data_IF_901817327230
#
_entry.id   IF_901817327230
#
_cell.length_a   1.000
_cell.length_b   1.000
_cell.length_c   1.000
_cell.angle_alpha   90.00
_cell.angle_beta   90.00
_cell.angle_gamma   90.00
#
_symmetry.space_group_name_H-M   'P 1'
#
loop_
_entity.id
_entity.type
_entity.pdbx_description
1 polymer ?
#
# COMPACT_ATOMS: atom_id res chain seq x y z
N UNK A 1 15.86 -6.99 13.42
CA UNK A 1 16.55 -5.48 13.22
C UNK A 1 15.51 -4.88 12.25
N UNK A 2 14.51 -4.46 12.91
CA UNK A 2 13.99 -2.85 11.52
C UNK A 2 14.77 -2.04 11.37
N UNK A 3 15.40 -1.37 10.29
CA UNK A 3 15.65 -0.87 10.34
C UNK A 3 14.95 0.25 9.53
N UNK A 4 14.93 1.63 9.89
CA UNK A 4 14.04 2.57 9.95
C UNK A 4 13.42 2.56 8.44
N UNK A 5 12.54 2.51 8.16
CA UNK A 5 11.30 1.78 6.56
C UNK A 5 11.73 3.26 5.89
N UNK A 6 11.80 4.55 6.96
CA UNK A 6 11.85 6.12 6.41
C UNK A 6 13.41 6.10 5.96
N UNK A 7 14.23 5.27 5.79
CA UNK A 7 15.49 5.46 5.47
C UNK A 7 16.29 4.68 4.44
N UNK A 8 17.07 5.41 3.58
CA UNK A 8 17.36 4.79 2.22
C UNK A 8 17.10 4.89 1.35
N UNK A 9 16.11 6.20 1.20
CA UNK A 9 14.73 6.42 0.10
C UNK A 9 15.50 7.86 -0.71
N UNK A 10 15.65 7.61 -2.02
CA UNK A 10 16.05 9.08 -2.73
C UNK A 10 14.96 9.53 -2.49
N UNK A 11 14.67 11.47 -2.40
CA UNK A 11 13.61 11.89 -2.67
C UNK A 11 14.20 13.29 -4.11
N UNK A 12 13.98 12.99 -5.22
CA UNK A 12 14.48 14.49 -5.70
C UNK A 12 13.55 15.82 -5.48
N UNK A 13 14.24 16.65 -5.54
CA UNK A 13 13.80 18.45 -5.44
C UNK A 13 13.92 18.69 -6.66
N UNK A 14 13.43 19.77 -6.71
CA UNK A 14 13.21 20.94 -7.35
C UNK A 14 12.70 22.41 -7.30
N UNK A 15 13.14 23.32 -7.67
CA UNK A 15 14.67 23.87 -7.83
C UNK A 15 15.63 22.77 -6.56
N UNK A 16 17.01 23.04 -7.96
CA UNK A 16 17.84 23.01 -6.53
C UNK A 16 18.33 23.87 -5.32
N UNK A 17 18.65 23.29 -3.85
CA UNK A 17 18.94 24.12 -3.11
C UNK A 17 19.73 25.21 -3.10
N UNK A 18 20.04 25.92 -2.01
CA UNK A 18 21.13 26.92 -2.36
C UNK A 18 22.28 26.46 -2.28
N UNK A 19 22.81 24.89 -2.00
CA UNK A 19 24.00 24.18 -2.29
C UNK A 19 24.48 23.44 -3.55
N UNK A 20 23.36 23.89 -4.21
CA UNK A 20 23.01 23.20 -5.96
C UNK A 20 22.87 21.27 -5.96
N UNK A 21 22.29 20.98 -4.68
CA UNK A 21 21.48 19.67 -4.60
C UNK A 21 20.13 19.39 -4.90
N UNK A 22 20.10 18.37 -5.60
CA UNK A 22 18.76 18.35 -6.85
C UNK A 22 18.41 17.13 -5.65
N UNK A 23 18.35 16.11 -5.27
CA UNK A 23 18.48 15.13 -4.69
C UNK A 23 19.00 14.40 -3.61
N UNK A 24 18.30 13.28 -2.81
CA UNK A 24 18.60 13.24 -1.49
C UNK A 24 18.49 11.88 -1.56
N UNK A 25 19.35 11.10 -0.31
CA UNK A 25 18.60 9.64 0.45
C UNK A 25 18.04 9.94 1.92
N UNK A 26 17.43 9.64 2.34
CA UNK A 26 16.79 10.20 3.41
C UNK A 26 17.32 9.58 4.53
N UNK A 27 17.36 9.94 5.67
CA UNK A 27 16.92 11.60 6.05
C UNK A 27 17.78 12.74 5.84
N UNK A 28 17.23 13.76 5.30
CA UNK A 28 18.25 15.15 4.79
C UNK A 28 17.61 16.18 4.97
N UNK A 29 18.53 17.13 4.64
CA UNK A 29 17.87 18.74 4.63
C UNK A 29 18.48 19.52 3.78
N UNK A 30 17.51 20.43 3.18
CA UNK A 30 17.55 21.23 1.95
C UNK A 30 17.60 22.49 2.24
N UNK A 31 18.30 23.85 1.80
CA UNK A 31 17.99 24.99 2.49
C UNK A 31 17.65 25.75 0.67
N UNK A 32 16.28 26.57 1.17
CA UNK A 32 15.86 27.40 0.31
C UNK A 32 15.47 29.13 0.77
N UNK A 33 15.74 29.46 -0.32
CA UNK A 33 15.20 31.25 -0.18
C UNK A 33 13.54 31.20 0.07
N UNK A 34 13.50 32.06 1.19
CA UNK A 34 12.41 32.13 1.59
C UNK A 34 11.10 32.24 0.68
N UNK A 35 10.13 31.90 0.22
CA UNK A 35 8.94 32.14 -0.72
C UNK A 35 9.52 31.16 -2.01
N UNK A 36 10.17 30.21 -1.70
CA UNK A 36 10.29 29.67 -2.79
C UNK A 36 9.44 28.34 -3.38
N UNK A 37 9.17 28.16 -4.21
CA UNK A 37 8.35 26.99 -4.51
C UNK A 37 9.73 25.79 -4.36
N UNK A 38 9.40 24.25 -4.17
CA UNK A 38 10.16 23.12 -4.33
C UNK A 38 9.28 22.60 -4.44
N UNK A 39 9.24 21.54 -5.42
CA UNK A 39 8.92 20.34 -6.01
C UNK A 39 9.56 19.23 -5.40
N UNK A 40 8.90 18.36 -5.07
CA UNK A 40 8.84 16.87 -4.43
C UNK A 40 8.92 15.77 -4.69
N UNK A 41 9.39 14.81 -5.16
CA UNK A 41 8.75 13.81 -5.96
C UNK A 41 9.69 12.46 -5.36
N UNK A 42 9.05 11.59 -4.49
CA UNK A 42 9.23 10.12 -3.95
C UNK A 42 8.86 9.03 -5.19
N UNK A 43 10.16 7.95 -5.33
CA UNK A 43 9.61 7.13 -5.88
C UNK A 43 8.09 6.50 -5.74
N UNK A 44 7.36 6.27 -6.76
CA UNK A 44 6.16 5.70 -6.60
C UNK A 44 5.86 3.90 -5.95
N UNK A 45 7.31 3.31 -6.13
CA UNK A 45 7.33 2.05 -5.57
C UNK A 45 9.10 1.76 -5.26
N UNK A 46 9.15 1.48 -3.60
CA UNK A 46 9.91 1.03 -2.86
C UNK A 46 10.06 -0.33 -2.99
N UNK A 47 11.02 -1.94 -3.33
CA UNK A 47 10.75 -2.78 -3.05
C UNK A 47 9.27 -3.62 -3.27
N UNK A 48 8.99 -3.73 -1.74
CA UNK A 48 7.68 -4.41 -2.01
C UNK A 48 6.54 -3.47 -1.55
N UNK A 49 6.56 -2.30 -1.20
CA UNK A 49 5.82 -0.83 -0.77
C UNK A 49 5.54 -0.20 -2.03
N UNK A 50 4.42 0.42 -1.88
CA UNK A 50 3.73 1.14 -2.82
C UNK A 50 3.79 2.73 -1.75
N UNK A 51 3.85 3.80 -2.55
CA UNK A 51 3.69 5.39 -2.07
C UNK A 51 2.34 5.37 -1.57
N UNK A 52 1.99 6.25 -0.67
CA UNK A 52 0.75 5.97 0.17
C UNK A 52 0.39 7.82 -0.29
N UNK A 53 1.27 8.55 0.76
CA UNK A 53 1.12 10.38 0.85
C UNK A 53 2.33 10.72 1.32
N UNK A 54 2.30 12.17 1.11
CA UNK A 54 3.11 12.84 1.68
C UNK A 54 2.69 13.05 2.89
N UNK A 55 3.49 13.18 4.09
CA UNK A 55 3.17 14.15 5.27
C UNK A 55 3.64 15.64 5.29
N UNK A 56 3.08 16.71 6.07
CA UNK A 56 4.26 18.09 5.95
C UNK A 56 3.90 18.40 7.47
N UNK A 57 4.78 17.84 8.27
CA UNK A 57 5.01 18.43 9.62
C UNK A 57 3.84 17.45 10.46
N UNK A 58 3.71 16.01 10.03
CA UNK A 58 2.76 14.97 10.40
C UNK A 58 1.26 15.03 9.98
N UNK A 59 1.23 16.14 9.59
CA UNK A 59 -0.31 16.33 8.59
C UNK A 59 -0.37 15.98 7.49
N UNK A 60 -1.48 15.10 6.33
CA UNK A 60 -1.79 14.94 4.96
C UNK A 60 -1.85 16.07 4.27
N UNK A 61 -0.84 16.09 3.53
CA UNK A 61 -0.26 17.14 2.53
C UNK A 61 -0.79 16.73 1.08
N UNK A 62 -0.92 14.79 0.74
CA UNK A 62 -1.13 14.59 -0.71
C UNK A 62 -0.74 13.17 -0.95
N UNK A 63 -1.39 12.43 -1.65
CA UNK A 63 -1.73 11.16 -2.29
C UNK A 63 -1.03 10.97 -3.17
N UNK A 64 -0.13 11.84 -4.09
CA UNK A 64 0.18 11.97 -5.71
C UNK A 64 1.83 11.68 -4.86
N UNK A 65 2.52 10.69 -5.79
CA UNK A 65 3.92 10.93 -5.29
C UNK A 65 4.71 12.39 -5.58
N UNK A 66 4.39 13.62 -5.94
CA UNK A 66 5.15 14.63 -6.38
C UNK A 66 4.29 15.49 -5.71
N UNK A 67 4.58 16.09 -4.95
CA UNK A 67 3.91 17.30 -4.21
C UNK A 67 5.19 18.55 -4.68
N UNK A 68 4.33 19.99 -4.26
CA UNK A 68 4.71 21.51 -4.22
C UNK A 68 4.70 22.18 -2.90
N UNK A 69 5.83 22.67 -2.43
CA UNK A 69 5.30 23.50 -1.26
C UNK A 69 6.07 24.63 -1.13
N UNK A 70 5.61 25.72 -1.13
CA UNK A 70 6.31 26.88 -0.42
C UNK A 70 7.44 27.06 0.65
N UNK A 71 8.38 27.38 0.64
CA UNK A 71 8.99 27.50 1.87
C UNK A 71 9.11 28.97 2.29
N UNK A 72 8.04 28.98 2.75
CA UNK A 72 8.18 30.15 3.88
C UNK A 72 8.27 29.69 5.79
N UNK A 73 8.98 28.82 5.97
CA UNK A 73 9.50 28.33 7.57
C UNK A 73 9.91 27.12 6.77
N UNK A 74 10.67 26.78 8.38
CA UNK A 74 11.03 24.97 8.62
C UNK A 74 10.03 24.15 8.36
N UNK A 75 10.29 23.28 7.52
CA UNK A 75 9.29 22.45 7.21
C UNK A 75 9.76 20.48 7.03
N UNK A 76 9.10 19.58 7.40
CA UNK A 76 9.74 18.55 7.67
C UNK A 76 8.66 17.74 6.80
N UNK A 77 8.83 17.39 5.78
CA UNK A 77 8.44 16.19 4.89
C UNK A 77 8.32 15.18 4.92
N UNK A 78 7.46 13.91 5.14
CA UNK A 78 7.70 12.51 4.83
C UNK A 78 7.01 11.77 3.77
N UNK A 79 7.61 10.98 3.58
CA UNK A 79 7.07 9.82 2.10
C UNK A 79 6.61 8.81 2.94
N UNK A 80 5.45 8.84 2.92
CA UNK A 80 4.67 7.43 3.69
C UNK A 80 4.36 6.35 2.64
N UNK A 81 5.02 5.31 2.91
CA UNK A 81 5.17 4.01 2.24
C UNK A 81 3.81 3.09 2.99
N UNK A 82 3.11 2.52 1.86
CA UNK A 82 2.37 1.04 2.53
C UNK A 82 2.91 -0.06 1.73
N UNK A 83 2.81 -1.17 2.67
CA UNK A 83 2.72 -2.72 2.02
C UNK A 83 2.16 -2.78 0.37
N UNK A 84 2.72 -2.95 -0.63
CA UNK A 84 1.87 -2.96 -1.72
C UNK A 84 0.92 -4.26 -2.07
N UNK A 85 0.11 -4.26 -2.37
CA UNK A 85 -1.14 -5.16 -3.13
C UNK A 85 0.38 -6.12 -3.56
N UNK A 86 0.49 -7.70 -3.16
CA UNK A 86 0.49 -8.79 -3.86
C UNK A 86 0.00 -9.45 -4.29
N UNK A 87 -0.54 -9.19 -5.47
CA UNK A 87 -0.98 -9.58 -6.18
C UNK A 87 -0.23 -10.92 -6.98
N UNK A 88 0.11 -12.07 -6.11
CA UNK A 88 0.81 -13.51 -6.42
C UNK A 88 0.14 -13.93 -7.58
N UNK A 89 0.56 -14.51 -8.64
CA UNK A 89 -0.18 -14.98 -9.86
C UNK A 89 -0.17 -16.01 -9.67
N UNK A 90 0.23 -16.88 -9.19
CA UNK A 90 -0.17 -18.43 -8.18
C UNK A 90 -1.08 -18.32 -7.53
N UNK A 91 -1.81 -17.47 -6.78
CA UNK A 91 -3.24 -17.74 -6.55
C UNK A 91 -4.37 -18.04 -6.85
N UNK A 92 -4.94 -19.35 -6.76
CA UNK A 92 -6.04 -19.31 -7.15
C UNK A 92 -7.13 -19.64 -6.49
N UNK A 93 -8.79 -18.78 -6.61
CA UNK A 93 -9.58 -19.12 -5.85
C UNK A 93 -9.88 -19.82 -6.23
N UNK A 94 -10.76 -21.11 -5.79
CA UNK A 94 -12.00 -22.18 -5.09
C UNK A 94 -13.55 -21.89 -4.98
N UNK A 95 -13.91 -21.48 -5.63
CA UNK A 95 -15.84 -21.25 -4.77
C UNK A 95 -16.29 -22.25 -4.95
N UNK A 96 -17.04 -22.74 -4.22
CA UNK A 96 -18.15 -23.62 -4.26
C UNK A 96 -19.22 -23.57 -3.29
N UNK A 97 -20.45 -23.24 -3.85
CA UNK A 97 -21.64 -22.66 -3.05
C UNK A 97 -22.45 -23.86 -3.15
N UNK A 98 -23.38 -24.10 -1.72
CA UNK A 98 -23.73 -25.17 -0.98
C UNK A 98 -25.46 -24.21 -0.86
N UNK A 99 -26.29 -24.18 -1.60
CA UNK A 99 -27.21 -23.25 -1.27
C UNK A 99 -28.45 -24.07 -0.31
N UNK A 100 -28.31 -25.61 -0.09
CA UNK A 100 -29.26 -26.21 0.77
C UNK A 100 -29.29 -26.86 1.63
N UNK A 101 -28.12 -26.21 2.54
CA UNK A 101 -28.01 -26.84 4.09
C UNK A 101 -27.28 -25.48 4.81
N UNK A 102 -27.21 -24.47 4.64
CA UNK A 102 -26.89 -22.82 5.33
C UNK A 102 -26.47 -21.72 4.70
N UNK A 103 -27.27 -21.65 3.56
CA UNK A 103 -26.88 -20.29 2.82
C UNK A 103 -25.75 -20.11 2.75
N UNK A 104 -24.50 -20.75 3.14
CA UNK A 104 -23.03 -20.61 3.06
C UNK A 104 -22.28 -20.75 1.43
N UNK A 105 -21.59 -19.99 1.34
CA UNK A 105 -20.76 -20.06 0.19
C UNK A 105 -19.36 -20.96 1.55
N UNK A 106 -18.36 -21.52 0.44
CA UNK A 106 -17.10 -22.12 0.77
C UNK A 106 -16.32 -22.16 -0.14
N UNK A 107 -15.05 -21.23 0.55
CA UNK A 107 -13.99 -20.50 -0.40
C UNK A 107 -12.43 -21.40 -0.10
N UNK A 108 -11.62 -21.66 -0.63
CA UNK A 108 -10.70 -21.78 -0.32
C UNK A 108 -9.04 -21.28 -1.74
N UNK A 109 -8.60 -20.17 -0.90
CA UNK A 109 -7.20 -19.68 -1.43
C UNK A 109 -6.10 -20.89 -1.89
N UNK A 110 -5.95 -21.01 -3.32
CA UNK A 110 -4.99 -22.12 -3.49
C UNK A 110 -3.97 -21.73 -3.69
N UNK A 111 -2.56 -22.07 -3.11
CA UNK A 111 -1.16 -21.10 -3.94
C UNK A 111 -0.10 -21.93 -2.74
N UNK A 112 1.00 -21.80 -3.91
CA UNK A 112 2.68 -22.23 -2.98
C UNK A 112 2.40 -21.51 -1.52
N UNK A 113 2.80 -22.05 -0.31
CA UNK A 113 3.56 -21.29 0.75
C UNK A 113 5.03 -20.86 0.24
N UNK A 114 5.04 -19.69 0.47
CA UNK A 114 6.57 -18.95 0.64
C UNK A 114 6.73 -19.22 2.14
N UNK A 115 6.17 -19.52 2.66
CA UNK A 115 6.52 -19.36 4.77
C UNK A 115 5.32 -20.81 4.95
N UNK A 116 6.02 -21.11 6.15
CA UNK A 116 5.60 -22.38 7.01
C UNK A 116 3.61 -22.34 7.43
N UNK A 117 3.35 -20.40 7.70
CA UNK A 117 1.89 -20.16 7.56
C UNK A 117 2.10 -18.52 6.75
N UNK A 118 1.15 -18.70 6.47
CA UNK A 118 0.88 -17.90 5.39
C UNK A 118 -0.78 -17.23 5.57
N UNK A 119 -1.12 -16.45 6.06
CA UNK A 119 -2.58 -15.78 5.43
C UNK A 119 -3.03 -14.74 4.24
N UNK A 120 -3.69 -15.00 4.15
CA UNK A 120 -4.79 -14.20 2.72
C UNK A 120 -5.83 -13.19 3.47
N UNK A 121 -5.84 -11.94 2.90
CA UNK A 121 -7.24 -10.98 2.90
C UNK A 121 -7.96 -11.49 1.84
N UNK A 122 -9.48 -11.47 1.83
CA UNK A 122 -10.33 -11.11 0.92
C UNK A 122 -10.87 -9.80 0.50
N UNK A 123 -10.88 -9.57 -0.59
CA UNK A 123 -11.44 -8.36 -1.45
C UNK A 123 -12.51 -8.32 -1.85
N UNK A 124 -13.52 -8.07 -1.86
CA UNK A 124 -14.97 -7.52 -2.79
C UNK A 124 -14.85 -6.40 -3.45
N UNK A 125 -16.01 -6.86 -4.13
CA UNK A 125 -16.27 -5.90 -5.09
C UNK A 125 -17.66 -5.76 -5.68
N UNK A 126 -18.37 -4.79 -6.04
CA UNK A 126 -19.23 -4.91 -6.88
C UNK A 126 -19.29 -4.24 -8.09
N UNK A 127 -18.26 -3.48 -8.52
CA UNK A 127 -18.23 -3.21 -10.16
C UNK A 127 -16.76 -3.40 -10.49
N UNK A 128 -15.99 -4.01 -10.23
CA UNK A 128 -14.45 -4.38 -10.66
C UNK A 128 -13.56 -3.19 -10.37
N UNK A 129 -14.39 -2.22 -10.09
CA UNK A 129 -13.04 -1.15 -9.81
C UNK A 129 -13.11 -0.51 -8.23
N UNK A 130 -14.00 -0.73 -7.81
CA UNK A 130 -13.72 -0.33 -6.32
C UNK A 130 -13.90 -1.92 -5.46
N UNK A 131 -12.70 -2.04 -4.91
CA UNK A 131 -12.27 -3.05 -3.66
C UNK A 131 -12.26 -2.79 -2.52
N UNK A 132 -13.19 -3.72 -1.79
CA UNK A 132 -12.75 -3.17 -0.22
C UNK A 132 -12.59 -4.78 0.10
N UNK A 133 -11.00 -4.28 1.33
CA UNK A 133 -10.66 -5.52 1.87
C UNK A 133 -11.61 -5.64 2.78
N UNK A 134 -11.83 -6.57 3.31
CA UNK A 134 -12.25 -7.26 4.28
C UNK A 134 -11.35 -7.92 5.63
N UNK A 135 -11.48 -7.49 6.79
CA UNK A 135 -10.57 -7.40 7.80
C UNK A 135 -10.83 -9.30 8.51
N UNK A 136 -10.70 -9.80 7.45
CA UNK A 136 -10.67 -11.22 7.98
C UNK A 136 -9.62 -12.05 6.87
N UNK A 137 -8.55 -11.94 7.85
CA UNK A 137 -7.97 -13.17 7.59
C UNK A 137 -7.44 -14.50 7.73
N UNK A 138 -6.91 -15.46 6.45
CA UNK A 138 -7.38 -16.85 6.38
C UNK A 138 -6.58 -17.40 5.79
N UNK A 139 -6.17 -18.78 6.19
CA UNK A 139 -5.25 -19.52 6.30
C UNK A 139 -4.95 -19.77 4.42
N UNK A 140 -3.82 -20.13 3.40
CA UNK A 140 -3.50 -21.07 3.04
C UNK A 140 -4.15 -22.01 2.04
N UNK A 141 -4.87 -22.81 1.35
CA UNK A 141 -4.54 -24.13 1.16
C UNK A 141 -6.09 -24.59 2.00
N UNK A 142 -6.61 -23.85 2.98
CA UNK A 142 -7.97 -24.66 3.71
C UNK A 142 -9.10 -24.17 3.47
N UNK A 143 -10.19 -25.06 3.10
CA UNK A 143 -11.37 -24.33 3.18
C UNK A 143 -11.73 -23.65 4.21
N UNK A 144 -12.43 -22.66 3.87
CA UNK A 144 -13.67 -22.26 5.21
C UNK A 144 -14.66 -21.46 4.36
N UNK A 145 -16.22 -21.56 5.31
CA UNK A 145 -17.65 -21.53 5.05
C UNK A 145 -17.93 -20.48 5.25
N UNK A 146 -18.81 -19.53 5.29
CA UNK A 146 -19.02 -18.24 5.54
C UNK A 146 -20.41 -18.31 4.90
N UNK A 147 -21.38 -17.75 5.89
CA UNK A 147 -22.47 -16.73 5.90
C UNK A 147 -22.76 -15.88 4.55
N UNK A 148 -23.74 -15.73 3.67
CA UNK A 148 -24.03 -15.11 2.52
C UNK A 148 -24.36 -13.80 2.78
N UNK A 149 -23.81 -13.05 2.50
CA UNK A 149 -24.42 -11.36 2.81
C UNK A 149 -24.72 -11.22 1.10
N UNK A 150 -25.62 -10.61 1.05
CA UNK A 150 -26.84 -11.06 -0.19
C UNK A 150 -26.11 -10.14 -1.62
N UNK A 151 -25.06 -9.37 -1.69
CA UNK A 151 -25.06 -8.40 -2.46
C UNK A 151 -23.70 -8.09 -3.20
N UNK A 152 -22.62 -9.20 -3.21
CA UNK A 152 -21.10 -8.92 -3.78
C UNK A 152 -21.41 -9.72 -5.20
N UNK A 153 -20.63 -9.04 -6.10
CA UNK A 153 -20.27 -9.53 -7.29
C UNK A 153 -18.71 -10.05 -7.78
N UNK A 154 -18.07 -9.72 -7.13
CA UNK A 154 -16.55 -9.89 -7.39
C UNK A 154 -15.39 -10.13 -6.27
N UNK A 155 -14.78 -11.58 -6.04
CA UNK A 155 -14.08 -11.76 -5.21
C UNK A 155 -12.63 -12.13 -5.45
N UNK A 156 -11.56 -11.38 -4.64
CA UNK A 156 -10.33 -11.61 -5.25
C UNK A 156 -10.06 -11.92 -3.71
N UNK A 157 -8.38 -12.31 -4.04
CA UNK A 157 -7.61 -12.75 -2.78
C UNK A 157 -6.16 -12.53 -2.68
N UNK A 158 -5.74 -11.53 -1.70
CA UNK A 158 -4.68 -10.82 -1.30
C UNK A 158 -3.59 -11.79 -0.51
N UNK A 159 -2.66 -12.02 -0.75
CA UNK A 159 -1.43 -12.04 0.13
C UNK A 159 -1.09 -11.75 0.86
N UNK A 160 -1.31 -11.75 2.40
CA UNK A 160 -0.89 -11.07 3.45
C UNK A 160 0.88 -11.01 3.77
N UNK A 161 1.47 -10.23 3.57
CA UNK A 161 2.93 -10.05 4.01
C UNK A 161 3.39 -9.40 5.10
N UNK A 162 4.13 -10.35 5.61
CA UNK A 162 4.31 -10.60 7.33
C UNK A 162 6.06 -9.89 7.09
#
# INVERSE_FOLDING_TARGET
ASRDPDSGITVMVSPADQNGQADGTTQFTRVYSERTEVTLTAKQSVGANQFKQWLKNGEPLGTEPTVTVTMDYDRTLRAVYEPGLVVDPTLKLLVSRVLSNKDQITIQAVGKLRKPFEMVELELSYDLIHWETQDLQLPINLPLSFPLAQDMQFIRVKRIRD
#
